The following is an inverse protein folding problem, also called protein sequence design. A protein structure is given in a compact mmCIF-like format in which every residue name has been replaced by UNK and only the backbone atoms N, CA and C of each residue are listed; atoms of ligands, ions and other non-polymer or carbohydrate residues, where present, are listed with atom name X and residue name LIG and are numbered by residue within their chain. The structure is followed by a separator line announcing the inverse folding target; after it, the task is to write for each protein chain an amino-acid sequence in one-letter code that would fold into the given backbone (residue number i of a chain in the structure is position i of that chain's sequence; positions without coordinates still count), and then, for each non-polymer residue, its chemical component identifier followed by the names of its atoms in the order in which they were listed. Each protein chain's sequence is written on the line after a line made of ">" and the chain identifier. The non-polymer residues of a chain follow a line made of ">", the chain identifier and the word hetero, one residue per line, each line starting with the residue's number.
data_IF_295074925264
#
_entry.id   IF_295074925264
#
_cell.length_a   1.000
_cell.length_b   1.000
_cell.length_c   1.000
_cell.angle_alpha   90.00
_cell.angle_beta   90.00
_cell.angle_gamma   90.00
#
_symmetry.space_group_name_H-M   'P 1'
#
loop_
_entity.id
_entity.type
_entity.pdbx_description
1 polymer ?
#
# COMPACT_ATOMS: atom_id res chain seq x y z
N UNK A 1 -4.59 -14.21 1.38
CA UNK A 1 -5.60 -15.53 1.07
C UNK A 1 -6.20 -15.25 -0.38
N UNK A 2 -5.51 -15.52 -1.17
CA UNK A 2 -6.08 -15.52 -2.97
C UNK A 2 -6.92 -16.61 -2.91
N UNK A 3 -8.56 -16.56 -2.93
CA UNK A 3 -9.34 -17.49 -3.41
C UNK A 3 -9.46 -17.38 -5.00
N UNK A 4 -9.51 -18.64 -5.68
CA UNK A 4 -9.98 -18.21 -7.25
C UNK A 4 -11.40 -18.95 -7.04
N UNK A 5 -12.45 -18.01 -7.50
CA UNK A 5 -13.72 -18.57 -7.51
C UNK A 5 -14.35 -19.42 -8.79
N UNK A 6 -14.33 -20.74 -8.78
CA UNK A 6 -14.53 -21.77 -9.71
C UNK A 6 -16.24 -21.66 -9.71
N UNK A 7 -16.55 -22.26 -11.34
CA UNK A 7 -18.03 -22.13 -11.62
C UNK A 7 -19.03 -22.68 -10.86
N UNK A 8 -19.14 -23.53 -9.74
CA UNK A 8 -19.30 -23.79 -8.81
C UNK A 8 -19.70 -23.68 -7.37
N UNK A 9 -18.46 -22.08 -6.72
CA UNK A 9 -19.42 -21.90 -5.69
C UNK A 9 -18.89 -22.54 -4.52
N UNK A 10 -17.62 -23.39 -4.70
CA UNK A 10 -16.83 -24.40 -3.64
C UNK A 10 -15.84 -23.54 -3.34
N UNK A 11 -15.34 -22.70 -2.30
CA UNK A 11 -14.21 -22.28 -1.95
C UNK A 11 -12.94 -23.06 -1.17
N UNK A 12 -11.95 -23.54 -2.12
CA UNK A 12 -10.69 -24.23 -1.44
C UNK A 12 -9.69 -23.16 -1.21
N UNK A 13 -8.99 -23.46 0.19
CA UNK A 13 -7.64 -23.06 -0.10
C UNK A 13 -6.63 -23.66 -0.71
N UNK A 14 -5.71 -22.55 -2.04
CA UNK A 14 -4.84 -23.15 -3.01
C UNK A 14 -3.34 -23.08 -1.45
N UNK A 15 -3.04 -23.90 -1.98
CA UNK A 15 -1.61 -24.27 -1.54
C UNK A 15 -0.71 -23.05 -1.91
N UNK A 16 0.54 -23.05 -1.28
CA UNK A 16 1.62 -22.09 -1.18
C UNK A 16 2.20 -22.56 -2.45
N UNK A 17 2.31 -23.49 -2.94
CA UNK A 17 2.65 -23.79 -4.33
C UNK A 17 2.21 -23.75 -5.16
N UNK A 18 1.03 -24.02 -5.45
CA UNK A 18 -0.28 -23.25 -6.60
C UNK A 18 -0.26 -21.87 -6.54
N UNK A 19 -0.04 -21.19 -5.73
CA UNK A 19 0.06 -19.69 -5.85
C UNK A 19 1.40 -19.16 -6.34
N UNK A 20 2.45 -19.67 -6.13
CA UNK A 20 4.01 -19.79 -7.32
C UNK A 20 3.89 -20.23 -8.68
N UNK A 21 3.27 -21.29 -9.00
CA UNK A 21 2.76 -21.69 -10.15
C UNK A 21 1.88 -20.40 -11.01
N UNK A 22 0.89 -19.85 -10.61
CA UNK A 22 -0.21 -18.82 -11.11
C UNK A 22 0.82 -17.65 -10.73
N UNK A 23 1.73 -17.03 -10.54
CA UNK A 23 2.54 -16.25 -10.45
C UNK A 23 3.82 -15.73 -11.27
N UNK A 24 4.29 -16.71 -11.90
CA UNK A 24 4.85 -16.99 -12.97
C UNK A 24 6.71 -16.60 -12.30
N UNK A 25 7.38 -17.63 -12.94
CA UNK A 25 9.11 -17.48 -12.52
C UNK A 25 9.48 -15.99 -12.77
N UNK A 26 9.82 -15.07 -11.92
CA UNK A 26 10.39 -13.71 -12.44
C UNK A 26 12.01 -14.00 -12.97
N UNK A 27 11.88 -13.76 -14.70
CA UNK A 27 12.98 -13.54 -14.93
C UNK A 27 13.48 -12.34 -15.07
N UNK A 28 14.87 -12.02 -14.48
CA UNK A 28 15.64 -11.31 -14.59
C UNK A 28 15.29 -9.49 -14.28
N UNK A 29 16.12 -8.73 -13.80
CA UNK A 29 16.16 -7.48 -14.00
C UNK A 29 16.30 -6.36 -14.82
N UNK A 30 14.98 -6.26 -15.40
CA UNK A 30 15.28 -5.38 -16.38
C UNK A 30 15.63 -3.93 -16.16
N UNK A 31 17.06 -3.74 -16.56
CA UNK A 31 17.59 -2.29 -16.40
C UNK A 31 16.25 -1.08 -16.61
N UNK A 32 15.80 -0.13 -16.09
CA UNK A 32 14.63 0.66 -16.10
C UNK A 32 15.98 1.74 -16.79
N UNK A 33 15.10 2.48 -18.26
CA UNK A 33 16.00 3.25 -18.56
C UNK A 33 15.48 4.33 -17.44
N UNK A 34 17.03 5.55 -17.20
CA UNK A 34 16.64 6.69 -16.34
C UNK A 34 15.85 7.65 -16.79
N UNK A 35 14.70 7.56 -16.16
CA UNK A 35 13.39 9.04 -16.12
C UNK A 35 14.23 9.75 -15.72
N UNK A 36 14.74 11.02 -16.75
CA UNK A 36 15.47 12.48 -16.14
C UNK A 36 13.79 12.89 -15.67
N UNK A 37 13.60 13.38 -14.60
CA UNK A 37 12.58 14.18 -13.76
C UNK A 37 12.90 15.30 -14.70
N UNK A 38 11.88 16.21 -15.29
CA UNK A 38 12.22 17.36 -15.24
C UNK A 38 12.29 18.63 -13.93
N UNK A 39 13.70 19.35 -14.36
CA UNK A 39 13.88 20.51 -13.06
C UNK A 39 12.42 21.29 -12.92
N UNK A 40 12.26 21.07 -11.71
CA UNK A 40 11.40 21.77 -10.82
C UNK A 40 11.99 23.12 -10.83
N UNK A 41 11.83 24.08 -11.39
CA UNK A 41 12.42 25.49 -11.16
C UNK A 41 11.59 25.97 -10.70
N UNK A 42 11.56 26.18 -9.22
CA UNK A 42 11.45 27.48 -8.04
C UNK A 42 11.23 28.63 -8.79
N UNK A 43 10.72 29.26 -9.23
CA UNK A 43 11.00 30.74 -9.72
C UNK A 43 9.75 31.08 -8.55
N UNK A 44 10.40 32.07 -8.30
CA UNK A 44 9.08 32.67 -7.46
C UNK A 44 8.75 34.03 -8.39
N UNK A 45 7.41 34.15 -8.43
CA UNK A 45 6.60 35.11 -9.29
C UNK A 45 5.77 35.56 -8.48
N UNK A 46 6.07 36.60 -7.61
CA UNK A 46 4.81 37.76 -7.03
C UNK A 46 4.08 38.01 -8.89
N UNK A 47 3.17 37.93 -8.82
CA UNK A 47 2.40 38.41 -10.37
C UNK A 47 0.80 37.82 -9.99
N UNK A 48 -0.03 38.76 -10.26
CA UNK A 48 -1.22 38.77 -10.23
C UNK A 48 -1.96 37.87 -11.69
N UNK A 49 -1.85 36.72 -11.81
CA UNK A 49 -2.74 36.11 -12.71
C UNK A 49 -3.73 36.05 -12.56
N UNK A 50 -4.51 36.63 -13.53
CA UNK A 50 -6.22 36.50 -13.61
C UNK A 50 -6.57 35.33 -14.18
N UNK A 51 -7.56 34.73 -13.51
CA UNK A 51 -7.94 32.72 -14.22
C UNK A 51 -7.52 32.58 -15.62
N UNK A 52 -6.63 32.16 -15.97
CA UNK A 52 -6.83 31.34 -16.96
C UNK A 52 -7.18 29.94 -16.37
N UNK A 53 -8.36 29.62 -17.13
CA UNK A 53 -9.11 28.17 -17.22
C UNK A 53 -8.00 27.30 -17.08
N UNK A 54 -7.86 26.58 -15.77
CA UNK A 54 -7.62 25.30 -15.86
C UNK A 54 -8.28 24.36 -16.82
N UNK A 55 -7.79 23.90 -18.74
CA UNK A 55 -8.26 23.43 -19.72
C UNK A 55 -7.01 21.76 -18.96
N UNK A 56 -8.16 20.93 -18.86
CA UNK A 56 -7.79 19.58 -18.27
C UNK A 56 -7.35 18.73 -19.43
N UNK A 57 -5.48 19.23 -19.43
CA UNK A 57 -5.18 18.08 -20.83
C UNK A 57 -5.60 17.29 -20.85
N UNK A 58 -6.21 16.24 -21.92
CA UNK A 58 -6.88 15.16 -22.90
C UNK A 58 -6.21 14.74 -22.94
N UNK A 59 -5.12 13.53 -22.08
CA UNK A 59 -4.05 12.43 -22.40
C UNK A 59 -4.72 11.82 -23.06
N UNK A 60 -4.89 11.28 -24.54
CA UNK A 60 -4.82 9.77 -24.89
C UNK A 60 -4.12 9.16 -24.67
N UNK A 61 -4.31 8.11 -24.06
CA UNK A 61 -2.96 7.04 -23.56
C UNK A 61 -3.58 6.09 -24.31
N UNK A 62 -3.20 5.79 -25.44
CA UNK A 62 -3.24 4.23 -26.34
C UNK A 62 -2.59 3.26 -25.57
N UNK A 63 -3.84 2.62 -24.91
CA UNK A 63 -3.36 1.46 -24.03
C UNK A 63 -3.53 0.44 -25.40
N UNK A 64 -2.30 -0.20 -25.69
CA UNK A 64 -1.90 -0.66 -27.07
C UNK A 64 -2.21 -2.10 -26.89
N UNK A 65 -2.57 -2.96 -25.90
CA UNK A 65 -2.67 -4.13 -25.85
C UNK A 65 -3.28 -4.80 -24.36
N UNK A 66 -4.44 -4.00 -23.19
CA UNK A 66 -5.41 -4.44 -22.69
C UNK A 66 -6.98 -4.43 -23.04
N UNK A 67 -7.31 -5.29 -23.05
CA UNK A 67 -8.69 -5.86 -23.19
C UNK A 67 -9.57 -4.97 -22.42
N UNK A 68 -10.56 -4.06 -22.92
CA UNK A 68 -11.36 -3.42 -21.91
C UNK A 68 -12.00 -4.26 -20.88
N UNK A 69 -12.13 -5.50 -21.17
CA UNK A 69 -12.86 -6.45 -19.92
C UNK A 69 -11.92 -7.03 -18.58
N UNK A 70 -10.85 -6.40 -19.09
CA UNK A 70 -10.07 -6.80 -17.95
C UNK A 70 -9.35 -5.60 -17.52
N UNK A 71 -9.46 -4.77 -17.92
CA UNK A 71 -9.58 -3.52 -17.30
C UNK A 71 -10.50 -3.04 -15.61
N UNK A 72 -11.71 -3.13 -16.71
CA UNK A 72 -13.11 -2.59 -15.75
C UNK A 72 -13.29 -3.26 -14.38
N UNK A 73 -12.88 -4.75 -14.15
CA UNK A 73 -12.29 -5.11 -12.79
C UNK A 73 -11.54 -4.45 -11.95
N UNK A 74 -10.46 -4.41 -12.42
CA UNK A 74 -9.15 -3.43 -12.26
C UNK A 74 -9.57 -2.10 -11.38
N UNK A 75 -10.35 -1.26 -12.43
CA UNK A 75 -11.28 -0.06 -11.86
C UNK A 75 -11.96 -0.14 -10.84
N UNK A 76 -12.67 -1.25 -10.91
CA UNK A 76 -13.41 -0.98 -9.67
C UNK A 76 -12.93 -1.24 -8.19
N UNK A 77 -12.02 -2.68 -8.38
CA UNK A 77 -10.95 -2.80 -7.79
C UNK A 77 -10.59 -1.83 -6.84
N UNK A 78 -9.60 -0.75 -7.56
CA UNK A 78 -9.17 0.45 -7.36
C UNK A 78 -10.11 1.28 -6.68
N UNK A 79 -11.38 1.78 -7.37
CA UNK A 79 -12.08 2.63 -6.59
C UNK A 79 -12.24 2.27 -5.42
N UNK A 80 -12.84 0.80 -5.00
CA UNK A 80 -12.97 0.16 -3.58
C UNK A 80 -12.04 0.80 -2.98
N UNK A 81 -11.07 0.74 -3.09
CA UNK A 81 -9.77 0.29 -2.13
C UNK A 81 -9.58 2.38 -1.57
N UNK A 82 -9.83 2.98 -2.61
CA UNK A 82 -9.27 4.11 -2.65
C UNK A 82 -10.75 5.17 -1.69
N UNK A 83 -11.82 4.04 -1.78
CA UNK A 83 -13.40 4.64 -1.40
C UNK A 83 -12.85 4.28 0.50
N UNK A 84 -12.77 3.04 0.34
CA UNK A 84 -12.52 2.11 1.66
C UNK A 84 -11.41 3.05 2.76
N UNK A 85 -10.03 3.23 1.72
CA UNK A 85 -9.31 3.85 2.55
C UNK A 85 -9.90 5.27 3.41
N UNK A 86 -10.43 6.37 2.20
CA UNK A 86 -10.98 7.22 2.57
C UNK A 86 -11.65 7.39 3.82
N UNK A 87 -12.55 6.56 3.71
CA UNK A 87 -13.41 5.98 5.06
C UNK A 87 -12.55 5.71 6.64
N UNK A 88 -11.49 5.25 5.92
CA UNK A 88 -10.76 4.34 7.33
C UNK A 88 -10.27 6.26 7.98
N UNK A 89 -9.29 6.65 6.87
CA UNK A 89 -8.60 7.87 7.10
C UNK A 89 -9.03 9.06 7.72
N UNK A 90 -10.27 9.47 7.42
CA UNK A 90 -11.23 10.38 7.50
C UNK A 90 -11.59 10.59 8.85
N UNK A 91 -11.64 9.40 9.63
CA UNK A 91 -11.89 8.78 11.22
C UNK A 91 -10.23 8.76 11.82
N UNK A 92 -9.49 8.34 11.34
CA UNK A 92 -8.39 8.63 12.10
C UNK A 92 -6.65 9.67 11.84
N UNK A 93 -7.46 10.19 10.80
CA UNK A 93 -6.64 11.31 10.28
C UNK A 93 -5.14 10.95 9.91
N UNK A 94 -5.45 9.63 9.68
CA UNK A 94 -3.68 9.19 8.85
C UNK A 94 -3.86 9.23 7.64
N UNK A 95 -2.48 9.57 6.91
CA UNK A 95 -2.26 10.00 5.30
C UNK A 95 -1.89 8.51 5.16
N UNK A 96 -1.79 8.59 3.49
CA UNK A 96 -1.26 7.16 3.16
C UNK A 96 -0.24 6.56 3.17
N UNK A 97 0.78 7.27 3.57
CA UNK A 97 1.92 6.72 4.35
C UNK A 97 2.22 6.34 5.76
N UNK A 98 1.01 7.02 6.26
CA UNK A 98 1.19 6.58 8.03
C UNK A 98 0.56 5.30 7.63
N UNK A 99 -0.94 5.00 6.65
CA UNK A 99 -1.34 3.74 6.80
C UNK A 99 -0.48 2.24 5.93
N UNK A 100 0.57 3.45 4.86
CA UNK A 100 1.41 1.92 4.71
C UNK A 100 2.67 1.65 5.60
N UNK A 101 2.91 2.44 6.36
CA UNK A 101 3.53 1.94 7.41
C UNK A 101 2.75 1.28 8.57
N UNK A 102 2.36 1.57 9.03
CA UNK A 102 0.99 0.46 10.16
C UNK A 102 0.44 -0.68 9.02
N UNK A 103 0.30 -0.46 7.78
CA UNK A 103 0.15 -1.68 7.37
C UNK A 103 1.51 -3.12 7.41
N UNK A 104 2.52 -2.29 7.04
CA UNK A 104 4.15 -3.21 7.12
C UNK A 104 4.37 -3.33 7.92
N UNK A 105 3.75 -2.75 9.72
CA UNK A 105 4.24 -3.10 10.96
C UNK A 105 3.51 -4.31 11.21
N UNK A 106 1.83 -4.60 10.97
CA UNK A 106 1.19 -5.68 11.34
C UNK A 106 1.98 -6.73 10.08
N UNK A 107 2.64 -6.94 9.10
CA UNK A 107 3.22 -7.80 8.03
C UNK A 107 4.19 -8.45 8.93
N UNK A 108 4.88 -7.17 9.17
CA UNK A 108 6.29 -7.75 10.04
C UNK A 108 5.71 -8.57 11.49
N UNK A 109 4.67 -7.79 12.48
CA UNK A 109 3.92 -8.66 13.49
C UNK A 109 3.83 -10.19 13.45
N UNK A 110 3.39 -10.26 12.25
CA UNK A 110 2.25 -11.35 11.97
C UNK A 110 3.12 -12.61 11.25
N UNK A 111 4.26 -11.67 9.94
CA UNK A 111 4.51 -12.85 9.04
C UNK A 111 5.40 -14.01 9.25
N UNK A 112 5.80 -13.68 10.57
CA UNK A 112 6.42 -15.35 10.96
C UNK A 112 5.59 -17.00 11.30
N UNK A 113 4.01 -16.39 11.67
CA UNK A 113 3.08 -17.56 12.12
C UNK A 113 2.95 -18.15 11.56
N UNK A 114 3.05 -19.55 10.98
CA UNK A 114 2.13 -20.31 10.25
C UNK A 114 1.58 -21.67 11.47
N UNK A 115 1.52 -21.07 12.56
CA UNK A 115 1.66 -22.30 14.06
C UNK A 115 0.38 -21.60 14.34
N UNK A 116 -0.65 -22.25 15.31
CA UNK A 116 -1.94 -21.62 15.61
C UNK A 116 -1.66 -21.02 16.80
N UNK A 117 -0.77 -20.81 17.43
CA UNK A 117 -0.45 -20.05 18.60
C UNK A 117 0.74 -18.49 17.82
N UNK A 118 -0.06 -17.39 17.15
CA UNK A 118 1.24 -16.33 16.59
C UNK A 118 1.98 -15.53 18.21
N UNK A 119 3.25 -16.09 17.55
CA UNK A 119 4.24 -15.62 18.12
C UNK A 119 3.96 -14.07 17.49
N UNK A 120 3.93 -12.86 18.26
CA UNK A 120 4.08 -11.28 17.46
C UNK A 120 5.97 -10.64 18.01
N UNK A 121 5.97 -10.77 16.78
CA UNK A 121 7.30 -10.22 15.86
C UNK A 121 7.73 -8.90 16.64
N UNK A 122 8.34 -8.21 17.21
CA UNK A 122 8.41 -6.83 17.42
C UNK A 122 8.98 -6.23 15.47
N UNK A 123 8.05 -5.18 15.14
CA UNK A 123 8.87 -4.68 13.88
C UNK A 123 9.86 -3.48 13.74
N UNK A 124 10.89 -3.67 13.78
CA UNK A 124 12.00 -2.92 13.76
C UNK A 124 12.03 -1.23 13.07
N UNK A 125 12.41 -0.10 12.89
CA UNK A 125 12.10 0.95 12.21
C UNK A 125 12.71 0.82 10.84
N UNK A 126 14.07 -0.04 10.77
CA UNK A 126 15.05 -0.25 9.83
C UNK A 126 14.00 -1.32 8.90
N UNK A 127 13.48 -2.41 9.58
CA UNK A 127 13.10 -3.46 8.86
C UNK A 127 11.57 -2.75 7.92
N UNK A 128 10.80 -1.81 8.31
CA UNK A 128 9.89 -1.18 8.36
C UNK A 128 10.43 -0.41 6.73
N UNK A 129 11.48 0.51 7.46
CA UNK A 129 12.09 1.51 6.13
C UNK A 129 12.53 0.49 4.56
N UNK A 130 12.97 -0.58 5.22
CA UNK A 130 13.36 -1.29 4.24
C UNK A 130 12.23 -2.02 3.40
N UNK A 131 11.18 -3.01 4.08
CA UNK A 131 9.85 -3.27 3.48
C UNK A 131 9.00 -2.27 2.73
N UNK A 132 9.23 -1.00 2.69
CA UNK A 132 8.61 0.05 2.19
C UNK A 132 9.42 1.05 1.04
N UNK A 133 10.87 0.57 1.08
CA UNK A 133 11.79 1.25 0.34
C UNK A 133 11.29 2.79 0.71
N UNK A 134 11.36 3.07 1.95
CA UNK A 134 11.28 4.32 2.48
C UNK A 134 12.68 4.66 3.45
N UNK A 135 12.95 6.31 3.85
CA UNK A 135 13.72 6.69 4.21
C UNK A 135 13.36 6.27 5.75
N UNK A 136 14.70 5.52 6.54
CA UNK A 136 14.63 5.48 7.55
C UNK A 136 13.83 7.02 8.58
N UNK A 137 14.31 7.91 8.31
CA UNK A 137 14.27 9.60 9.18
C UNK A 137 12.89 9.52 8.89
N UNK A 138 12.35 9.31 7.17
CA UNK A 138 10.95 9.41 7.54
C UNK A 138 10.02 8.36 7.87
N UNK A 139 10.54 7.04 8.34
CA UNK A 139 9.66 6.48 9.17
C UNK A 139 9.37 6.42 10.23
N UNK A 140 11.02 6.93 11.26
CA UNK A 140 11.03 7.08 12.30
C UNK A 140 9.54 8.68 12.94
N UNK A 141 9.60 9.56 11.80
CA UNK A 141 8.72 10.74 12.56
C UNK A 141 7.10 10.46 12.11
N UNK A 142 6.65 9.34 11.48
CA UNK A 142 5.64 8.79 10.83
C UNK A 142 5.19 7.84 11.97
N UNK A 143 6.21 6.96 12.51
CA UNK A 143 5.60 5.97 13.67
C UNK A 143 5.50 6.91 15.05
N UNK A 144 6.16 7.41 15.39
CA UNK A 144 6.00 8.79 16.62
C UNK A 144 3.96 9.43 16.26
N UNK A 145 4.29 9.55 15.13
CA UNK A 145 2.81 9.82 14.81
C UNK A 145 1.43 8.89 15.09
N UNK A 146 1.88 7.80 14.65
CA UNK A 146 1.17 6.63 14.83
C UNK A 146 1.55 6.32 16.31
N UNK A 147 2.21 6.07 17.40
CA UNK A 147 2.33 6.33 18.21
C UNK A 147 1.41 7.10 18.96
N UNK A 148 1.35 8.32 18.64
CA UNK A 148 0.53 9.32 19.44
C UNK A 148 -1.12 9.10 19.57
N UNK A 149 -1.50 8.45 18.30
CA UNK A 149 -2.77 8.45 17.63
C UNK A 149 -3.20 6.73 18.37
N UNK A 150 -2.18 5.97 19.25
CA UNK A 150 -2.40 4.80 19.96
C UNK A 150 -3.29 3.19 19.02
N UNK A 151 -2.44 3.65 17.67
CA UNK A 151 -2.63 2.69 17.01
C UNK A 151 -1.30 1.73 16.89
N UNK A 152 -0.13 2.22 17.28
CA UNK A 152 0.70 1.06 17.27
C UNK A 152 1.48 1.76 18.79
N UNK A 153 2.02 0.72 19.70
CA UNK A 153 3.00 0.76 20.61
C UNK A 153 4.34 0.72 20.55
N UNK A 154 4.70 1.60 21.16
CA UNK A 154 6.73 1.30 21.28
C UNK A 154 6.56 0.62 22.29
N UNK A 155 8.12 -0.49 22.03
CA UNK A 155 8.84 -1.25 23.05
C UNK A 155 10.18 -1.11 22.81
N UNK A 156 10.98 -0.93 23.66
CA UNK A 156 12.55 -1.62 23.57
C UNK A 156 13.21 -1.78 22.26
N UNK A 157 12.15 -2.85 21.83
CA UNK A 157 12.61 -3.76 20.90
C UNK A 157 12.14 -3.59 19.42
N UNK A 158 11.08 -2.41 19.31
CA UNK A 158 10.64 -1.98 17.97
C UNK A 158 9.36 -2.19 18.47
N UNK A 159 8.51 -1.72 17.50
CA UNK A 159 6.95 -1.29 17.17
C UNK A 159 5.77 -2.63 17.23
N UNK A 160 5.24 -2.54 17.79
CA UNK A 160 3.46 -3.67 17.57
C UNK A 160 2.19 -2.61 17.02
N UNK A 161 1.38 -3.18 16.33
CA UNK A 161 -0.17 -2.67 16.03
C UNK A 161 -0.47 -3.03 17.70
N UNK A 162 -1.00 -1.88 17.98
CA UNK A 162 -1.94 -2.09 18.72
C UNK A 162 -3.35 -2.57 18.44
N UNK A 163 -4.05 -1.86 17.48
CA UNK A 163 -5.44 -1.91 17.32
C UNK A 163 -5.47 -2.96 15.72
N UNK A 164 -5.42 -4.46 16.25
CA UNK A 164 -5.78 -5.14 14.79
C UNK A 164 -6.58 -5.23 14.13
N UNK A 165 -7.83 -4.83 15.07
CA UNK A 165 -9.36 -4.49 13.88
C UNK A 165 -9.07 -3.64 13.28
N UNK A 166 -8.56 -2.59 13.44
CA UNK A 166 -8.63 -1.40 12.40
C UNK A 166 -7.36 -1.53 11.36
N UNK A 167 -6.20 -2.39 11.66
CA UNK A 167 -5.88 -3.17 10.90
C UNK A 167 -6.24 -4.23 10.06
N UNK A 168 -6.87 -5.30 10.49
CA UNK A 168 -7.30 -6.06 9.60
C UNK A 168 -8.97 -5.16 8.48
N UNK A 169 -8.99 -4.06 9.12
CA UNK A 169 -10.41 -3.17 8.49
C UNK A 169 -9.51 -2.49 7.32
N UNK A 170 -8.24 -1.71 7.65
CA UNK A 170 -7.83 -0.96 6.45
C UNK A 170 -7.00 -2.41 5.35
N UNK A 171 -6.13 -3.45 5.91
CA UNK A 171 -6.12 -4.74 4.84
C UNK A 171 -7.16 -5.40 4.18
N UNK A 172 -8.47 -5.22 4.24
CA UNK A 172 -9.88 -5.36 3.46
C UNK A 172 -10.20 -4.19 2.69
N UNK A 173 -9.48 -3.15 3.08
CA UNK A 173 -10.10 -1.84 2.09
C UNK A 173 -8.81 -2.33 1.08
N UNK A 174 -7.79 -2.83 1.71
CA UNK A 174 -6.82 -2.77 -0.19
C UNK A 174 -6.87 -4.39 -0.47
N UNK A 175 -7.69 -5.39 -0.42
CA UNK A 175 -8.05 -6.93 -0.81
C UNK A 175 -9.34 -6.85 -1.69
#
# INVERSE_FOLDING_TARGET
>A
MCCVEHQHGAFFPLSLEECRMLLGTATKPNKFPDCELPNFVTGAHSGKEKGAAFRNPRYNIRISSINAGDLLPLIIRAQRTISGFEKISGKLKIDICDAAIFMACGVINLGGSTQTTTIIQFANQSSIAEYLRMPRETVRRRLTRLEEKNVISRFSSGYVVNDLDMWLRLLRAFL
#
